data_IF_251529079108
#
_entry.id   IF_251529079108
#
_cell.length_a   1.000
_cell.length_b   1.000
_cell.length_c   1.000
_cell.angle_alpha   90.00
_cell.angle_beta   90.00
_cell.angle_gamma   90.00
#
_symmetry.space_group_name_H-M   'P 1'
#
loop_
_entity.id
_entity.type
_entity.pdbx_description
1 polymer ?
#
# COMPACT_ATOMS: atom_id res chain seq x y z
N UNK A 1 -7.21 -1.07 -11.71
CA UNK A 1 -5.63 -0.26 -11.56
C UNK A 1 -4.48 -0.78 -10.36
N UNK A 2 -5.16 -1.14 -9.51
CA UNK A 2 -4.07 -1.60 -8.14
C UNK A 2 -3.29 -2.95 -8.91
N UNK A 3 -3.67 -3.94 -9.18
CA UNK A 3 -3.26 -4.72 -9.27
C UNK A 3 -2.25 -4.79 -11.47
N UNK A 4 -2.67 -3.87 -11.90
CA UNK A 4 -2.54 -3.67 -13.41
C UNK A 4 -1.40 -3.10 -13.52
N UNK A 5 -0.99 -1.54 -12.57
CA UNK A 5 -0.15 -0.68 -12.67
C UNK A 5 1.58 -1.20 -12.04
N UNK A 6 1.35 -2.24 -10.78
CA UNK A 6 2.88 -2.61 -10.65
C UNK A 6 3.08 -3.37 -11.86
N UNK A 7 2.12 -4.64 -12.30
CA UNK A 7 2.92 -5.43 -13.15
C UNK A 7 3.20 -4.61 -14.70
N UNK A 8 3.17 -3.50 -14.85
CA UNK A 8 3.37 -2.80 -16.11
C UNK A 8 4.35 -2.22 -15.39
N UNK A 9 4.72 -1.50 -14.86
CA UNK A 9 5.82 -0.78 -14.33
C UNK A 9 7.15 -2.15 -14.28
N UNK A 10 6.84 -3.07 -13.58
CA UNK A 10 7.86 -4.04 -13.26
C UNK A 10 8.36 -4.69 -14.79
N UNK A 11 7.54 -5.21 -15.61
CA UNK A 11 7.50 -5.25 -17.20
C UNK A 11 8.53 -4.53 -18.25
N UNK A 12 8.25 -3.00 -17.93
CA UNK A 12 8.83 -2.21 -18.71
C UNK A 12 10.32 -1.52 -18.17
N UNK A 13 10.16 -1.93 -16.51
CA UNK A 13 11.54 -1.44 -16.10
C UNK A 13 12.61 -2.37 -16.28
N UNK A 14 14.15 -1.59 -16.15
CA UNK A 14 15.47 -1.99 -16.32
C UNK A 14 15.67 -3.33 -15.32
N UNK A 15 16.47 -4.02 -15.28
CA UNK A 15 16.89 -4.86 -14.36
C UNK A 15 16.91 -4.07 -13.04
N UNK A 16 18.46 -3.24 -13.09
CA UNK A 16 19.05 -2.59 -11.91
C UNK A 16 18.36 -1.60 -11.39
N UNK A 17 16.95 -1.23 -11.62
CA UNK A 17 16.05 -0.35 -10.82
C UNK A 17 14.99 -0.93 -10.61
N UNK A 18 14.74 -1.72 -11.22
CA UNK A 18 12.99 -2.92 -11.15
C UNK A 18 12.63 -2.64 -9.79
N UNK A 19 13.81 -2.55 -8.79
CA UNK A 19 12.98 -2.86 -7.51
C UNK A 19 12.67 -0.85 -6.86
N UNK A 20 13.55 -0.28 -7.58
CA UNK A 20 13.49 1.13 -7.40
C UNK A 20 11.82 1.59 -8.21
N UNK A 21 11.64 1.26 -9.30
CA UNK A 21 10.59 1.42 -9.89
C UNK A 21 9.13 1.04 -9.30
N UNK A 22 9.27 -0.16 -8.47
CA UNK A 22 8.25 -0.80 -8.00
C UNK A 22 7.74 -0.11 -6.71
N UNK A 23 8.81 0.46 -6.01
CA UNK A 23 8.90 0.84 -4.48
C UNK A 23 8.25 2.06 -4.50
N UNK A 24 8.27 3.20 -5.83
CA UNK A 24 8.03 4.33 -6.46
C UNK A 24 6.40 4.45 -6.52
N UNK A 25 5.44 3.32 -7.07
CA UNK A 25 4.21 2.49 -6.80
C UNK A 25 3.69 3.12 -5.35
N UNK A 26 4.31 2.20 -4.24
CA UNK A 26 4.06 3.07 -2.91
C UNK A 26 4.03 4.17 -2.58
N UNK A 27 5.26 4.83 -2.94
CA UNK A 27 5.43 5.88 -2.81
C UNK A 27 4.38 7.15 -3.04
N UNK A 28 3.79 6.36 -4.39
CA UNK A 28 2.74 7.50 -5.41
C UNK A 28 1.56 7.10 -4.61
N UNK A 29 1.28 5.85 -3.73
CA UNK A 29 0.30 6.01 -2.91
C UNK A 29 -0.28 6.92 -1.80
N UNK A 30 0.89 6.81 -1.17
CA UNK A 30 1.21 7.90 0.24
C UNK A 30 1.00 9.07 -0.44
N UNK A 31 1.42 9.32 -1.11
CA UNK A 31 1.81 10.49 -1.14
C UNK A 31 0.44 11.48 -1.92
N UNK A 32 -0.48 10.20 -3.00
CA UNK A 32 -1.81 10.93 -3.24
C UNK A 32 -2.43 10.87 -2.12
N UNK A 33 -2.50 9.99 -0.93
CA UNK A 33 -2.93 10.01 0.35
C UNK A 33 -2.81 11.28 1.19
N UNK A 34 -1.42 11.88 1.29
CA UNK A 34 -1.02 13.13 1.85
C UNK A 34 -1.55 14.39 1.19
N UNK A 35 -1.73 14.51 -0.18
CA UNK A 35 -2.41 15.13 -1.41
C UNK A 35 -3.59 15.79 -0.40
N UNK A 36 -4.13 14.14 -0.70
CA UNK A 36 -5.90 14.50 -0.21
C UNK A 36 -5.99 14.78 1.02
N UNK A 37 -5.15 14.61 1.70
CA UNK A 37 -5.36 15.20 3.24
C UNK A 37 -4.79 17.09 3.39
N UNK A 38 -4.69 17.74 2.42
CA UNK A 38 -3.54 18.67 1.92
C UNK A 38 -5.26 19.68 1.69
N UNK A 39 -5.67 18.62 0.77
CA UNK A 39 -6.94 19.65 -0.16
C UNK A 39 -8.14 19.34 0.79
N UNK A 40 -8.29 18.41 1.63
CA UNK A 40 -9.23 18.44 2.91
C UNK A 40 -9.11 19.43 3.79
N UNK A 41 -7.77 20.05 3.79
CA UNK A 41 -7.67 21.03 4.64
C UNK A 41 -7.83 22.36 3.94
N UNK A 42 -7.59 22.64 3.11
CA UNK A 42 -7.60 23.37 2.03
C UNK A 42 -8.70 23.80 1.92
N UNK A 43 -10.10 22.86 1.71
CA UNK A 43 -11.32 23.37 1.27
C UNK A 43 -11.87 23.58 2.84
N UNK A 44 -11.18 22.64 3.93
CA UNK A 44 -11.83 23.27 5.20
C UNK A 44 -11.50 25.29 6.08
N UNK A 45 -10.33 25.31 5.03
CA UNK A 45 -10.43 26.79 5.52
C UNK A 45 -11.25 28.04 4.45
N UNK A 46 -11.44 27.57 3.31
CA UNK A 46 -12.22 28.16 2.22
C UNK A 46 -13.40 28.12 2.50
N UNK A 47 -13.86 27.32 2.99
CA UNK A 47 -15.35 27.00 3.04
C UNK A 47 -16.04 26.27 4.41
N UNK A 48 -17.67 27.00 4.83
CA UNK A 48 -18.52 26.75 6.17
C UNK A 48 -18.77 25.38 6.24
N UNK A 49 -18.47 25.16 7.53
CA UNK A 49 -18.64 23.60 7.65
C UNK A 49 -19.90 23.72 7.13
N UNK A 50 -21.12 23.40 6.85
CA UNK A 50 -22.48 23.06 6.89
C UNK A 50 -22.51 23.26 5.27
N UNK A 51 -21.37 23.43 4.41
CA UNK A 51 -22.01 24.44 2.96
C UNK A 51 -21.70 22.51 2.09
N UNK A 52 -22.59 22.28 1.35
CA UNK A 52 -22.10 21.33 0.66
C UNK A 52 -20.92 20.81 -0.14
N UNK A 53 -20.32 22.16 -0.58
CA UNK A 53 -19.13 22.50 -1.43
C UNK A 53 -17.75 21.77 -0.52
N UNK A 54 -18.05 21.60 0.73
CA UNK A 54 -17.01 20.57 1.75
C UNK A 54 -16.80 19.37 1.04
N UNK A 55 -17.48 18.45 0.71
CA UNK A 55 -17.12 17.19 0.06
C UNK A 55 -17.50 17.25 -1.06
N UNK A 56 -18.12 17.95 -2.04
CA UNK A 56 -18.27 18.34 -3.21
C UNK A 56 -16.62 18.14 -4.20
N UNK A 57 -15.93 19.13 -3.45
CA UNK A 57 -14.71 19.83 -4.01
C UNK A 57 -13.62 18.99 -3.79
N UNK A 58 -13.44 18.02 -2.97
CA UNK A 58 -12.25 17.04 -2.32
C UNK A 58 -12.78 15.73 -3.42
N UNK A 59 -14.40 15.33 -3.74
CA UNK A 59 -14.23 14.49 -4.69
C UNK A 59 -14.25 14.63 -5.84
N UNK A 60 -14.34 16.19 -6.49
CA UNK A 60 -14.29 16.80 -7.77
C UNK A 60 -12.99 16.42 -8.15
N UNK A 61 -11.88 17.23 -7.17
CA UNK A 61 -10.47 17.28 -7.52
C UNK A 61 -9.88 15.68 -7.57
N UNK A 62 -10.39 15.02 -7.28
CA UNK A 62 -9.84 13.19 -7.24
C UNK A 62 -10.13 13.19 -8.93
N UNK A 63 -10.84 13.42 -10.04
CA UNK A 63 -11.15 13.33 -11.35
C UNK A 63 -9.67 14.33 -12.27
N UNK A 64 -9.17 14.87 -11.49
CA UNK A 64 -7.96 15.60 -12.20
C UNK A 64 -6.94 14.56 -12.56
N UNK A 65 -6.35 13.81 -11.31
CA UNK A 65 -5.06 12.86 -11.54
C UNK A 65 -5.80 11.54 -12.50
N UNK A 66 -6.83 11.16 -12.37
CA UNK A 66 -7.54 10.46 -12.87
C UNK A 66 -7.54 10.97 -14.78
N UNK A 67 -7.77 11.67 -15.00
CA UNK A 67 -8.03 12.44 -16.56
C UNK A 67 -6.80 12.37 -16.72
N UNK A 68 -5.99 12.76 -16.08
CA UNK A 68 -4.10 12.51 -16.44
C UNK A 68 -4.05 11.73 -16.95
N UNK A 69 -4.27 10.41 -15.93
CA UNK A 69 -3.44 8.92 -16.32
C UNK A 69 -4.31 8.64 -17.48
N UNK A 70 -5.65 8.90 -17.69
CA UNK A 70 -6.34 8.35 -19.07
C UNK A 70 -5.81 8.92 -20.22
N UNK A 71 -5.55 10.40 -20.24
CA UNK A 71 -5.07 11.13 -21.43
C UNK A 71 -3.30 10.42 -21.24
N UNK A 72 -2.46 9.89 -20.39
CA UNK A 72 -1.57 9.85 -20.26
C UNK A 72 -1.15 7.88 -21.05
N UNK A 73 -2.25 7.27 -20.68
CA UNK A 73 -2.36 6.12 -21.31
C UNK A 73 -2.75 5.96 -22.35
N UNK A 74 -3.50 6.94 -23.17
CA UNK A 74 -3.24 6.90 -24.72
C UNK A 74 -2.15 7.00 -25.81
N UNK A 75 -0.82 7.57 -24.76
CA UNK A 75 0.68 7.97 -24.86
C UNK A 75 1.51 6.60 -24.93
N UNK A 76 1.10 5.96 -23.62
CA UNK A 76 1.98 4.71 -23.50
C UNK A 76 2.19 3.70 -24.71
N UNK A 77 3.09 3.03 -24.03
CA UNK A 77 3.40 1.50 -24.77
C UNK A 77 2.70 0.67 -24.29
N UNK A 78 2.43 -0.38 -25.06
CA UNK A 78 2.12 -1.68 -24.44
C UNK A 78 3.33 -2.29 -23.95
N UNK A 79 3.11 -3.22 -22.67
CA UNK A 79 3.86 -4.12 -22.12
C UNK A 79 4.89 -5.27 -23.31
N UNK A 80 6.13 -4.91 -23.11
CA UNK A 80 7.21 -6.23 -24.64
C UNK A 80 6.63 -7.50 -24.18
N UNK A 81 5.97 -7.52 -22.74
CA UNK A 81 5.99 -8.84 -22.15
C UNK A 81 4.68 -9.48 -22.44
N UNK A 82 3.71 -8.87 -22.71
CA UNK A 82 2.58 -8.80 -22.61
C UNK A 82 2.02 -8.94 -24.63
N UNK A 83 2.97 -8.40 -24.85
CA UNK A 83 3.34 -8.74 -27.31
C UNK A 83 3.48 -9.68 -26.90
N UNK A 84 5.06 -10.20 -26.60
CA UNK A 84 5.38 -11.68 -26.81
C UNK A 84 4.72 -12.71 -25.90
N UNK A 85 3.75 -12.34 -24.79
CA UNK A 85 2.68 -13.65 -24.59
C UNK A 85 1.37 -13.35 -25.41
N UNK A 86 1.17 -12.89 -26.47
CA UNK A 86 0.36 -12.86 -27.66
C UNK A 86 1.21 -13.54 -29.07
N UNK A 87 2.32 -13.77 -28.97
CA UNK A 87 3.12 -13.99 -29.59
C UNK A 87 3.23 -13.02 -30.94
N UNK A 88 3.32 -11.56 -30.65
CA UNK A 88 3.28 -10.47 -31.25
C UNK A 88 4.99 -10.54 -31.39
N UNK A 89 6.02 -10.63 -31.24
CA UNK A 89 7.06 -11.08 -31.21
C UNK A 89 7.96 -9.71 -31.99
N UNK A 90 7.89 -9.41 -33.36
CA UNK A 90 8.29 -8.35 -34.17
C UNK A 90 7.95 -6.85 -32.89
N UNK A 91 6.69 -6.43 -32.89
CA UNK A 91 6.23 -5.09 -32.27
C UNK A 91 6.65 -5.40 -30.75
N UNK A 92 6.56 -6.24 -30.13
CA UNK A 92 7.19 -6.66 -28.48
C UNK A 92 9.26 -5.73 -28.66
N UNK A 93 9.66 -6.49 -29.78
CA UNK A 93 11.11 -6.30 -29.96
C UNK A 93 10.79 -4.64 -30.45
N UNK A 94 10.12 -3.73 -31.29
CA UNK A 94 9.98 -2.48 -31.54
C UNK A 94 9.85 -1.89 -30.58
N UNK A 95 8.54 -1.98 -29.21
CA UNK A 95 8.74 -1.49 -28.19
C UNK A 95 9.56 -1.60 -27.25
N UNK A 96 10.40 -2.52 -27.31
CA UNK A 96 11.67 -2.99 -26.09
C UNK A 96 12.81 -1.89 -26.92
N UNK A 97 12.98 -1.32 -28.33
CA UNK A 97 14.09 -0.89 -28.44
C UNK A 97 13.50 0.76 -28.00
N UNK A 98 12.37 1.19 -28.24
CA UNK A 98 11.76 2.29 -28.15
C UNK A 98 11.88 2.90 -26.66
N UNK A 99 11.81 1.67 -25.33
CA UNK A 99 12.13 2.44 -23.89
C UNK A 99 13.48 2.08 -23.51
N UNK A 100 13.74 0.97 -24.27
CA UNK A 100 15.57 1.05 -23.70
C UNK A 100 16.17 2.31 -24.61
N UNK A 101 15.63 2.82 -25.52
CA UNK A 101 16.86 3.75 -26.89
C UNK A 101 17.52 3.05 -26.86
N UNK A 102 17.89 2.01 -27.28
CA UNK A 102 19.85 1.30 -27.64
C UNK A 102 19.17 0.82 -28.78
N UNK A 103 20.05 0.42 -29.55
CA UNK A 103 20.30 -0.06 -31.18
C UNK A 103 19.72 -1.46 -31.07
N UNK A 104 18.98 -2.15 -31.99
CA UNK A 104 18.73 -3.68 -32.17
C UNK A 104 19.69 -4.32 -31.93
N UNK A 105 21.02 -4.17 -32.11
CA UNK A 105 22.52 -5.34 -32.49
C UNK A 105 23.11 -4.97 -30.60
N UNK A 106 22.83 -4.20 -30.10
CA UNK A 106 22.67 -4.16 -28.53
C UNK A 106 23.25 -5.71 -27.64
N UNK A 107 23.99 -6.13 -27.25
CA UNK A 107 24.13 -6.70 -26.52
C UNK A 107 22.94 -7.21 -25.52
N UNK A 108 23.03 -5.97 -24.43
CA UNK A 108 21.93 -5.76 -23.33
C UNK A 108 20.38 -6.17 -23.39
N UNK A 109 20.10 -5.76 -25.18
CA UNK A 109 18.78 -5.53 -25.71
C UNK A 109 18.64 -6.77 -26.17
N UNK A 110 19.39 -7.61 -26.78
CA UNK A 110 19.24 -9.26 -27.04
C UNK A 110 19.27 -9.96 -25.95
N UNK A 111 19.94 -10.32 -25.18
CA UNK A 111 20.13 -10.73 -23.95
C UNK A 111 18.54 -10.32 -23.14
N UNK A 112 18.40 -9.07 -22.66
CA UNK A 112 16.92 -8.87 -22.68
C UNK A 112 15.33 -9.40 -23.34
N UNK A 113 15.85 -9.76 -24.11
CA UNK A 113 14.82 -10.07 -25.20
C UNK A 113 14.92 -11.67 -25.22
N UNK A 114 15.67 -12.20 -25.54
CA UNK A 114 15.96 -13.85 -25.17
C UNK A 114 15.24 -14.22 -23.96
N UNK A 115 15.73 -13.17 -22.95
CA UNK A 115 15.24 -13.97 -21.00
C UNK A 115 13.90 -13.59 -21.40
N UNK A 116 12.83 -12.77 -21.76
CA UNK A 116 11.80 -12.59 -22.02
C UNK A 116 11.09 -13.82 -22.42
N UNK A 117 11.84 -14.16 -23.66
CA UNK A 117 11.67 -15.80 -24.67
C UNK A 117 11.53 -16.86 -23.82
N UNK A 118 12.75 -17.24 -23.14
CA UNK A 118 12.99 -17.99 -22.48
C UNK A 118 11.81 -18.47 -20.91
N UNK A 119 11.62 -16.45 -20.24
CA UNK A 119 10.25 -16.71 -19.33
C UNK A 119 9.16 -17.20 -19.39
N UNK A 120 8.81 -16.81 -21.01
CA UNK A 120 7.36 -16.97 -21.06
C UNK A 120 7.37 -18.77 -21.51
N UNK A 121 8.34 -19.29 -21.91
CA UNK A 121 8.67 -20.83 -22.68
C UNK A 121 8.61 -21.37 -21.15
N UNK A 122 9.05 -21.14 -20.16
CA UNK A 122 9.13 -21.66 -18.67
C UNK A 122 8.02 -21.26 -18.31
N UNK A 123 7.19 -20.78 -18.26
CA UNK A 123 5.87 -20.14 -17.74
C UNK A 123 4.85 -20.84 -18.66
N UNK A 124 4.97 -21.46 -20.08
CA UNK A 124 4.20 -22.44 -20.75
C UNK A 124 4.45 -23.50 -20.29
N UNK A 125 5.86 -23.79 -20.15
CA UNK A 125 5.95 -25.63 -19.52
C UNK A 125 5.19 -25.66 -18.34
N UNK A 126 5.57 -24.71 -17.24
CA UNK A 126 4.93 -24.63 -15.71
C UNK A 126 3.67 -24.75 -15.85
N UNK A 127 3.19 -23.74 -16.96
CA UNK A 127 1.51 -23.92 -16.90
C UNK A 127 0.71 -24.80 -17.13
N UNK A 128 1.31 -25.24 -18.60
CA UNK A 128 1.29 -26.65 -19.43
C UNK A 128 -0.60 -26.74 -19.45
N UNK A 129 -1.01 -27.95 -19.12
CA UNK A 129 -2.42 -28.01 -19.60
C UNK A 129 -3.34 -27.52 -17.80
N UNK A 130 -2.89 -27.23 -17.17
CA UNK A 130 -3.46 -26.62 -15.66
C UNK A 130 -4.43 -25.88 -15.70
N UNK A 131 -5.50 -26.36 -15.74
CA UNK A 131 -6.93 -25.49 -15.45
C UNK A 131 -6.92 -24.62 -14.08
N UNK A 132 -7.08 -23.73 -14.11
CA UNK A 132 -7.59 -23.15 -12.73
C UNK A 132 -7.20 -24.33 -11.82
N UNK A 133 -8.60 -24.81 -11.65
CA UNK A 133 -8.99 -25.68 -11.06
C UNK A 133 -7.83 -26.74 -10.38
N UNK A 134 -7.20 -27.33 -11.36
CA UNK A 134 -6.15 -28.38 -11.09
C UNK A 134 -5.19 -27.63 -10.34
N UNK A 135 -4.74 -25.72 -10.52
CA UNK A 135 -3.83 -24.87 -9.62
C UNK A 135 -4.27 -25.09 -8.18
N UNK A 136 -5.55 -24.57 -7.78
CA UNK A 136 -6.61 -24.72 -6.48
C UNK A 136 -6.23 -25.66 -6.12
N UNK A 137 -6.23 -26.88 -6.53
CA UNK A 137 -5.88 -28.14 -5.93
C UNK A 137 -4.48 -28.45 -5.45
N UNK A 138 -3.60 -27.90 -6.38
CA UNK A 138 -2.25 -28.07 -6.61
C UNK A 138 -1.90 -27.38 -4.71
N UNK A 139 -2.49 -26.22 -4.93
CA UNK A 139 -1.95 -25.22 -3.74
C UNK A 139 -2.37 -25.21 -2.15
N UNK A 140 -4.11 -26.61 -2.39
CA UNK A 140 -4.61 -26.65 -1.34
C UNK A 140 -4.18 -28.27 -0.48
N UNK A 141 -3.61 -29.06 -1.74
CA UNK A 141 -3.57 -30.72 -1.60
C UNK A 141 -2.35 -30.87 -1.06
N UNK A 142 -1.16 -29.96 -1.32
CA UNK A 142 0.27 -29.65 -1.63
C UNK A 142 0.80 -29.14 0.05
N UNK A 143 1.23 -29.84 0.95
CA UNK A 143 1.07 -29.59 2.70
C UNK A 143 2.20 -27.94 2.24
N UNK A 144 3.33 -28.16 1.68
CA UNK A 144 4.64 -27.30 1.36
C UNK A 144 3.31 -25.62 0.84
N UNK A 145 2.57 -26.22 -0.20
CA UNK A 145 1.96 -25.01 -0.92
C UNK A 145 1.18 -24.33 -0.07
N UNK A 146 -0.05 -25.05 0.76
CA UNK A 146 -0.94 -24.80 1.82
C UNK A 146 -0.32 -23.82 2.35
N UNK A 147 0.82 -24.34 3.39
CA UNK A 147 1.50 -23.50 4.27
C UNK A 147 1.91 -22.18 4.45
N UNK A 148 2.35 -21.96 2.63
CA UNK A 148 3.07 -20.72 1.99
C UNK A 148 1.53 -20.02 1.96
N UNK A 149 0.12 -20.63 1.22
CA UNK A 149 -0.99 -20.05 1.15
C UNK A 149 -1.21 -19.11 2.12
N UNK A 150 -1.28 -19.73 3.38
CA UNK A 150 -1.97 -19.81 4.68
C UNK A 150 -0.95 -18.64 5.31
N UNK A 151 0.52 -18.75 5.12
CA UNK A 151 1.29 -17.65 5.60
C UNK A 151 0.95 -16.10 4.76
N UNK A 152 0.56 -16.67 3.84
CA UNK A 152 0.35 -14.96 2.73
C UNK A 152 -1.10 -14.62 3.51
N UNK A 153 -2.06 -15.00 3.48
CA UNK A 153 -3.57 -15.21 3.81
C UNK A 153 -3.18 -14.14 5.35
N UNK A 154 -2.41 -15.14 6.20
CA UNK A 154 -2.42 -14.67 7.78
C UNK A 154 -1.64 -13.27 7.95
N UNK A 155 -0.78 -13.07 7.13
CA UNK A 155 0.11 -12.14 7.07
C UNK A 155 -0.78 -10.33 6.68
N UNK A 156 -1.19 -10.70 5.46
CA UNK A 156 -2.41 -9.79 4.71
C UNK A 156 -3.69 -9.14 6.07
N UNK A 157 -3.83 -10.68 7.16
CA UNK A 157 -5.22 -10.33 7.98
C UNK A 157 -4.66 -9.60 8.76
N UNK A 158 -3.41 -10.05 9.21
CA UNK A 158 -1.92 -9.14 10.55
C UNK A 158 -2.32 -7.54 9.70
N UNK A 159 -1.60 -7.50 8.40
CA UNK A 159 -1.43 -6.29 7.88
C UNK A 159 -2.60 -5.05 8.10
N UNK A 160 -3.95 -5.49 8.26
CA UNK A 160 -4.95 -4.69 7.77
C UNK A 160 -5.57 -5.13 9.21
N UNK A 161 -5.46 -5.36 10.40
CA UNK A 161 -5.22 -5.45 11.53
C UNK A 161 -4.27 -4.43 12.32
N UNK A 162 -3.26 -4.52 11.62
CA UNK A 162 -2.42 -3.27 12.38
C UNK A 162 -3.36 -2.49 12.99
N UNK A 163 -4.31 -1.61 12.40
CA UNK A 163 -5.33 -0.54 12.60
C UNK A 163 -5.01 0.30 11.66
N UNK A 164 -3.53 0.30 10.62
CA UNK A 164 -3.52 1.42 9.77
C UNK A 164 -4.55 2.20 9.39
N UNK A 165 -5.01 1.41 8.57
CA UNK A 165 -6.36 1.56 7.79
C UNK A 165 -7.66 2.60 8.70
N UNK A 166 -8.04 1.82 9.22
CA UNK A 166 -8.53 2.90 10.84
C UNK A 166 -8.33 3.98 11.19
N UNK A 167 -7.10 4.57 11.22
CA UNK A 167 -6.27 5.46 11.04
C UNK A 167 -6.77 6.71 10.37
N UNK A 168 -6.28 5.94 9.11
CA UNK A 168 -6.39 6.97 7.93
C UNK A 168 -7.47 7.05 7.47
N UNK A 169 -8.68 6.11 7.74
CA UNK A 169 -9.80 7.04 7.31
C UNK A 169 -10.51 7.95 8.60
N UNK A 170 -10.47 6.87 10.05
CA UNK A 170 -11.01 8.26 11.11
C UNK A 170 -9.97 8.97 11.49
N UNK A 171 -8.87 9.42 11.10
CA UNK A 171 -7.66 10.14 11.98
C UNK A 171 -8.73 11.42 12.86
N UNK A 172 -9.01 11.93 11.16
CA UNK A 172 -9.55 13.41 12.43
C UNK A 172 -10.64 13.15 13.72
N UNK A 173 -11.17 12.01 13.30
CA UNK A 173 -12.28 11.69 14.50
C UNK A 173 -11.16 11.48 15.86
N UNK A 174 -10.39 10.63 15.72
CA UNK A 174 -9.21 10.04 16.33
C UNK A 174 -8.73 11.00 16.70
N UNK A 175 -8.26 11.78 16.42
CA UNK A 175 -7.41 13.44 16.87
C UNK A 175 -8.14 14.44 17.56
N UNK A 176 -9.34 14.32 17.42
CA UNK A 176 -10.35 15.24 17.95
C UNK A 176 -11.06 14.46 19.20
N UNK A 177 -10.54 13.11 19.33
CA UNK A 177 -10.55 12.45 20.83
C UNK A 177 -10.02 12.58 21.94
N UNK A 178 -8.68 12.81 21.17
CA UNK A 178 -7.40 12.96 21.68
C UNK A 178 -7.79 14.37 22.54
N UNK A 179 -7.76 15.24 22.26
CA UNK A 179 -8.43 16.43 22.75
C UNK A 179 -7.83 17.76 21.61
N UNK A 180 -7.58 17.09 20.20
CA UNK A 180 -7.24 18.42 19.15
C UNK A 180 -8.78 19.23 18.97
N UNK A 181 -9.23 20.51 19.41
CA UNK A 181 -10.16 20.38 18.91
C UNK A 181 -9.79 21.79 18.21
N UNK A 182 -10.99 21.52 16.71
CA UNK A 182 -11.37 22.36 15.92
C UNK A 182 -10.68 21.30 14.69
N UNK A 183 -11.78 21.43 13.97
CA UNK A 183 -11.88 20.29 12.53
C UNK A 183 -10.62 20.98 11.61
N UNK A 184 -10.34 21.94 11.42
CA UNK A 184 -9.06 22.61 10.50
C UNK A 184 -7.77 22.02 11.78
N UNK A 185 -8.06 22.19 13.24
CA UNK A 185 -6.57 21.48 13.54
C UNK A 185 -6.57 19.81 13.42
N UNK A 186 -7.31 19.54 13.59
CA UNK A 186 -7.56 17.92 13.42
C UNK A 186 -7.04 17.89 12.07
N UNK A 187 -7.87 18.34 10.45
CA UNK A 187 -7.29 18.00 9.28
C UNK A 187 -5.68 18.59 9.28
N UNK A 188 -5.37 19.30 9.49
CA UNK A 188 -3.75 20.14 9.50
C UNK A 188 -2.96 19.24 10.08
N UNK A 189 -3.42 17.96 11.04
CA UNK A 189 -2.60 17.08 12.03
C UNK A 189 -3.30 15.80 11.06
N UNK A 190 -3.73 15.62 10.26
CA UNK A 190 -3.95 14.35 9.23
C UNK A 190 -2.80 15.04 8.20
N UNK A 191 -2.56 16.22 7.45
CA UNK A 191 -1.68 17.09 6.48
C UNK A 191 -0.39 16.30 7.25
N UNK A 192 0.06 16.56 8.63
CA UNK A 192 1.01 16.33 9.18
C UNK A 192 1.41 14.45 8.99
N UNK A 193 0.45 14.22 9.38
CA UNK A 193 0.79 12.67 9.42
C UNK A 193 0.65 11.94 7.96
N UNK A 194 0.52 12.41 7.19
CA UNK A 194 0.58 12.60 5.32
C UNK A 194 1.96 12.44 5.23
N UNK A 195 2.52 13.60 5.50
CA UNK A 195 3.88 13.37 5.29
C UNK A 195 4.94 12.99 6.04
N UNK A 196 4.51 12.52 7.47
CA UNK A 196 5.41 11.25 7.99
C UNK A 196 5.72 10.65 7.23
N UNK A 197 4.43 10.02 6.70
CA UNK A 197 4.41 8.24 6.04
C UNK A 197 5.02 8.68 4.74
N UNK A 198 5.32 9.73 3.87
CA UNK A 198 6.14 9.76 2.50
C UNK A 198 7.04 9.70 2.97
N UNK A 199 7.52 10.89 3.82
CA UNK A 199 9.48 11.02 4.31
C UNK A 199 9.52 9.28 4.96
N UNK A 200 8.67 8.54 5.79
CA UNK A 200 9.01 7.30 6.54
C UNK A 200 8.91 6.19 4.99
N UNK A 201 8.25 6.39 4.24
CA UNK A 201 8.27 5.54 2.90
C UNK A 201 9.39 5.82 1.83
N UNK A 202 10.05 6.85 1.81
CA UNK A 202 10.89 7.03 1.18
C UNK A 202 12.21 6.94 1.51
N UNK A 203 12.31 6.97 3.39
CA UNK A 203 13.33 6.40 4.05
C UNK A 203 13.55 4.60 3.81
N UNK A 204 12.52 3.77 3.80
CA UNK A 204 12.25 2.72 3.42
C UNK A 204 13.16 2.16 2.44
N UNK A 205 12.18 2.99 1.52
CA UNK A 205 13.09 2.24 -0.03
C UNK A 205 14.34 2.90 -0.34
N UNK A 206 14.98 3.80 0.24
CA UNK A 206 16.20 4.46 -0.58
C UNK A 206 17.21 3.58 0.94
N UNK A 207 17.68 3.46 2.24
CA UNK A 207 17.90 2.95 2.93
C UNK A 207 17.67 1.79 3.52
N UNK A 208 16.44 0.88 4.11
CA UNK A 208 15.95 -0.19 4.37
C UNK A 208 15.62 -1.70 3.14
N UNK A 209 15.18 -1.18 2.38
CA UNK A 209 15.19 -2.02 1.81
C UNK A 209 15.49 -3.02 1.10
N UNK A 210 17.26 -2.86 0.83
CA UNK A 210 18.15 -3.62 0.51
C UNK A 210 19.25 -4.26 1.61
N UNK A 211 19.09 -3.32 2.80
CA UNK A 211 20.00 -3.88 3.78
C UNK A 211 19.09 -4.43 4.98
N UNK A 212 18.11 -4.02 5.34
CA UNK A 212 17.45 -4.62 6.83
C UNK A 212 17.06 -5.95 6.80
N UNK A 213 16.36 -6.35 5.59
CA UNK A 213 16.09 -7.35 5.45
C UNK A 213 14.39 -7.92 5.38
N UNK A 214 13.80 -8.66 4.80
CA UNK A 214 12.64 -8.00 5.11
C UNK A 214 11.08 -9.06 6.57
N UNK A 215 12.01 -10.04 7.10
CA UNK A 215 11.54 -10.31 8.32
C UNK A 215 12.08 -9.81 9.67
N UNK A 216 12.76 -9.08 9.48
CA UNK A 216 13.70 -7.97 10.48
C UNK A 216 12.50 -7.01 10.38
N UNK A 217 12.84 -5.93 8.99
CA UNK A 217 11.45 -5.45 9.28
C UNK A 217 10.12 -5.16 9.33
N UNK A 218 9.74 -6.44 9.52
CA UNK A 218 8.24 -6.50 9.94
C UNK A 218 8.69 -6.31 11.55
N UNK A 219 9.53 -7.44 12.38
CA UNK A 219 9.55 -7.82 13.18
C UNK A 219 9.69 -6.30 14.18
N UNK A 220 10.84 -5.40 13.39
CA UNK A 220 11.07 -4.15 14.38
C UNK A 220 9.55 -3.55 14.28
N UNK A 221 9.09 -3.04 12.74
CA UNK A 221 7.92 -2.60 12.89
C UNK A 221 6.71 -3.01 13.79
N UNK A 222 6.97 -3.87 13.62
CA UNK A 222 5.43 -4.57 14.58
C UNK A 222 5.79 -3.96 16.01
N UNK A 223 7.17 -3.83 16.49
CA UNK A 223 7.27 -3.73 18.26
C UNK A 223 7.09 -2.42 18.21
N UNK A 224 7.60 -1.52 17.56
CA UNK A 224 7.48 -0.15 17.18
C UNK A 224 5.93 0.01 17.39
N UNK A 225 5.15 -0.56 16.72
CA UNK A 225 3.69 0.03 16.64
C UNK A 225 2.51 -0.52 17.61
N UNK A 226 3.00 -1.50 18.46
CA UNK A 226 2.54 -2.34 19.50
C UNK A 226 2.91 -0.84 20.77
N UNK A 227 4.11 -0.60 20.27
CA UNK A 227 4.11 0.14 21.97
C UNK A 227 3.81 2.09 21.66
N UNK A 228 3.62 2.00 20.47
CA UNK A 228 3.14 3.01 20.24
C UNK A 228 1.50 3.06 20.47
N UNK A 229 0.80 2.10 19.77
CA UNK A 229 -0.94 2.06 20.14
C UNK A 229 -1.27 1.92 21.79
N UNK A 230 0.04 0.83 22.46
CA UNK A 230 -0.48 0.95 23.96
C UNK A 230 -0.48 2.06 24.66
N UNK A 231 0.58 2.75 24.19
CA UNK A 231 1.33 4.33 24.55
C UNK A 231 -0.23 5.16 24.54
N UNK A 232 -0.77 4.63 23.33
CA UNK A 232 -2.53 5.62 23.01
C UNK A 232 -3.53 5.32 23.91
N UNK A 233 -3.21 3.95 24.21
CA UNK A 233 -4.34 3.62 25.12
C UNK A 233 -4.68 3.66 26.09
N UNK A 234 -3.11 3.50 27.31
CA UNK A 234 -2.87 3.73 28.35
C UNK A 234 -3.62 5.37 28.61
N UNK A 235 -3.26 6.91 27.50
CA UNK A 235 -3.28 7.77 27.81
C UNK A 235 -5.01 7.71 27.39
N UNK A 236 -5.68 7.61 26.92
CA UNK A 236 -7.21 7.59 26.49
C UNK A 236 -7.95 6.83 27.47
N UNK A 237 -7.10 6.04 28.53
CA UNK A 237 -7.75 5.00 29.99
C UNK A 237 -7.22 6.10 30.99
N UNK A 238 -6.24 6.81 31.07
CA UNK A 238 -5.77 7.58 32.60
C UNK A 238 -5.96 8.43 32.12
N UNK A 239 -5.89 9.51 31.35
CA UNK A 239 -5.73 11.00 31.02
C UNK A 239 -7.00 11.09 29.85
N UNK A 240 -7.85 10.78 29.92
CA UNK A 240 -8.97 11.27 28.81
C UNK A 240 -9.27 12.69 28.48
N UNK A 241 -9.01 13.37 27.77
CA UNK A 241 -9.27 14.74 27.24
C UNK A 241 -10.80 15.22 28.09
N UNK A 242 -10.88 16.25 28.39
CA UNK A 242 -11.58 17.05 29.32
C UNK A 242 -11.93 18.59 28.63
N UNK A 243 -13.29 17.98 27.85
CA UNK A 243 -13.82 19.39 27.18
C UNK A 243 -13.70 20.63 27.82
N UNK A 244 -13.16 21.26 27.32
CA UNK A 244 -12.64 23.04 27.73
C UNK A 244 -11.66 22.83 28.23
N UNK A 245 -10.37 21.74 28.61
CA UNK A 245 -9.10 22.08 28.98
C UNK A 245 -7.97 21.93 27.71
N UNK A 246 -6.83 22.68 28.31
CA UNK A 246 -6.10 22.55 27.45
C UNK A 246 -5.28 21.17 26.91
N UNK A 247 -4.87 20.84 25.99
CA UNK A 247 -4.47 19.53 26.06
C UNK A 247 -3.16 19.42 26.97
N UNK A 248 -3.26 18.00 27.55
CA UNK A 248 -2.15 17.71 28.37
C UNK A 248 -1.01 17.29 27.88
N UNK A 249 0.31 17.56 28.36
CA UNK A 249 1.16 16.98 27.91
C UNK A 249 1.12 15.63 27.25
N UNK A 250 0.66 14.85 28.02
CA UNK A 250 0.14 13.48 27.67
C UNK A 250 -0.89 12.97 26.12
N UNK A 251 -1.72 14.41 25.73
CA UNK A 251 -2.24 14.16 24.64
C UNK A 251 -0.96 14.24 23.63
N UNK A 252 -0.50 15.18 23.55
CA UNK A 252 0.82 15.94 22.58
C UNK A 252 1.38 14.62 22.44
N UNK A 253 1.98 13.86 23.34
CA UNK A 253 2.79 12.42 23.41
C UNK A 253 2.15 11.33 22.37
N UNK A 254 0.92 11.52 23.06
CA UNK A 254 -0.28 10.16 21.89
C UNK A 254 -0.43 10.54 20.65
N UNK A 255 -0.50 12.01 20.43
CA UNK A 255 -0.60 12.17 19.08
C UNK A 255 0.97 12.41 18.12
N UNK A 256 2.14 12.27 18.57
CA UNK A 256 3.52 11.75 18.19
C UNK A 256 3.50 9.96 18.39
N UNK A 257 2.61 9.62 18.75
CA UNK A 257 2.54 7.98 19.10
C UNK A 257 1.73 7.97 17.56
N UNK A 258 0.85 8.74 16.94
CA UNK A 258 0.24 8.17 16.58
C UNK A 258 1.41 8.22 14.99
N UNK A 259 2.11 9.41 14.82
CA UNK A 259 2.40 9.65 13.73
C UNK A 259 3.65 9.13 13.48
N UNK A 260 4.51 8.34 14.93
CA UNK A 260 5.94 7.67 14.55
C UNK A 260 5.03 5.69 14.32
N UNK A 261 3.47 5.78 14.84
CA UNK A 261 3.42 4.51 14.77
C UNK A 261 2.99 4.40 12.69
N UNK A 262 2.72 5.60 12.16
CA UNK A 262 2.49 5.32 10.51
C UNK A 262 3.77 5.36 9.85
N UNK A 263 4.96 5.90 10.85
CA UNK A 263 6.58 5.79 10.04
C UNK A 263 6.44 4.31 10.50
N UNK A 264 6.74 3.45 11.67
CA UNK A 264 6.71 2.25 11.84
C UNK A 264 6.21 1.29 10.34
N UNK A 265 4.52 1.57 10.50
CA UNK A 265 4.30 0.61 9.30
C UNK A 265 4.43 0.96 7.98
N UNK A 266 4.93 1.64 7.66
CA UNK A 266 6.25 2.31 6.31
C UNK A 266 6.87 1.23 6.18
N UNK A 267 8.06 1.79 7.06
CA UNK A 267 8.78 0.79 7.18
C UNK A 267 9.02 -0.76 7.38
N UNK A 268 7.64 -1.41 7.66
CA UNK A 268 7.54 -3.10 7.40
C UNK A 268 6.26 -2.81 6.87
N UNK A 269 5.49 -3.04 7.26
CA UNK A 269 4.09 -4.00 7.52
C UNK A 269 3.53 -3.28 5.87
N UNK A 270 3.97 -1.67 5.30
CA UNK A 270 3.43 -1.27 4.01
C UNK A 270 4.03 -2.37 2.81
N UNK A 271 5.03 -2.31 2.94
CA UNK A 271 5.30 -3.07 1.98
C UNK A 271 6.26 -4.40 1.82
N UNK A 272 6.84 -4.61 3.31
CA UNK A 272 7.19 -6.01 3.02
C UNK A 272 6.28 -6.94 2.97
N UNK A 273 5.36 -6.94 3.30
CA UNK A 273 4.26 -7.70 3.49
C UNK A 273 3.33 -8.34 1.65
N UNK A 274 3.32 -7.11 0.88
CA UNK A 274 3.51 -7.23 -0.52
C UNK A 274 4.26 -7.76 -0.54
N UNK A 275 5.57 -7.60 -0.99
CA UNK A 275 6.43 -8.26 -0.88
C UNK A 275 6.91 -9.50 -0.63
N UNK A 276 6.41 -10.30 0.56
CA UNK A 276 6.76 -11.66 0.93
C UNK A 276 5.59 -12.40 -0.15
N UNK A 277 4.26 -11.53 0.24
CA UNK A 277 2.74 -12.29 -0.64
C UNK A 277 3.69 -12.49 -2.20
N UNK A 278 4.40 -12.30 -2.50
CA UNK A 278 4.58 -12.42 -4.11
C UNK A 278 5.99 -13.58 -3.89
N UNK A 279 6.68 -13.48 -2.91
CA UNK A 279 7.85 -14.52 -2.97
C UNK A 279 7.81 -15.42 -1.99
N UNK A 280 7.13 -15.50 -1.07
CA UNK A 280 6.80 -17.26 -0.82
C UNK A 280 6.34 -18.58 -1.67
N UNK A 281 5.04 -18.18 -2.77
CA UNK A 281 5.01 -19.05 -3.64
C UNK A 281 5.96 -19.42 -4.58
N UNK A 282 5.52 -20.94 -4.96
CA UNK A 282 6.22 -21.22 -6.45
C UNK A 282 5.85 -20.59 -7.40
N UNK A 283 6.84 -19.95 -8.71
CA UNK A 283 6.33 -19.46 -9.46
C UNK A 283 5.06 -19.33 -10.11
N UNK A 284 4.69 -20.78 -9.94
CA UNK A 284 3.68 -21.81 -11.07
C UNK A 284 2.39 -20.50 -10.19
N UNK A 285 2.47 -20.70 -8.89
CA UNK A 285 0.70 -20.62 -8.01
C UNK A 285 0.87 -19.26 -7.38
N UNK A 286 2.34 -18.29 -7.73
CA UNK A 286 2.31 -16.74 -7.58
C UNK A 286 0.98 -16.12 -7.77
N UNK A 287 0.45 -16.20 -8.81
CA UNK A 287 -0.55 -15.21 -9.31
C UNK A 287 -1.92 -15.24 -8.61
N UNK A 288 -1.66 -16.97 -8.06
CA UNK A 288 -2.39 -17.00 -7.15
C UNK A 288 -2.94 -16.53 -6.11
N UNK A 289 -1.96 -16.96 -5.59
CA UNK A 289 -1.25 -16.49 -3.89
C UNK A 289 -1.45 -14.83 -3.81
N UNK A 290 -0.99 -13.89 -4.45
CA UNK A 290 -1.24 -12.35 -5.03
C UNK A 290 -2.53 -12.41 -4.63
N UNK A 291 -3.73 -12.96 -5.36
CA UNK A 291 -4.72 -12.75 -5.86
C UNK A 291 -5.64 -12.61 -4.65
N UNK A 292 -5.25 -13.93 -3.65
CA UNK A 292 -5.67 -14.47 -1.91
C UNK A 292 -5.52 -13.28 -1.42
N UNK A 293 -4.02 -13.08 -1.25
CA UNK A 293 -3.48 -12.03 -0.79
C UNK A 293 -4.52 -10.26 -0.38
N UNK A 294 -4.69 -9.94 -2.16
CA UNK A 294 -5.21 -8.94 -2.44
C UNK A 294 -6.53 -9.45 -2.08
N UNK A 295 -7.23 -10.28 -2.10
CA UNK A 295 -8.74 -10.52 -1.73
C UNK A 295 -8.89 -10.51 -0.33
N UNK A 296 -8.15 -11.20 0.39
CA UNK A 296 -7.85 -10.78 2.01
C UNK A 296 -7.60 -9.50 2.77
N UNK A 297 -6.62 -8.78 1.90
CA UNK A 297 -6.73 -7.64 2.10
C UNK A 297 -7.61 -6.43 2.17
N UNK A 298 -8.73 -6.48 1.06
CA UNK A 298 -9.71 -6.00 0.89
C UNK A 298 -10.92 -6.36 1.61
N UNK A 299 -10.84 -7.72 1.72
CA UNK A 299 -11.98 -8.58 3.20
C UNK A 299 -11.45 -7.53 4.06
N UNK A 300 -10.78 -7.88 4.99
CA UNK A 300 -10.07 -7.25 5.99
C UNK A 300 -10.18 -5.49 6.25
N UNK A 301 -9.90 -4.98 5.31
CA UNK A 301 -10.53 -3.59 4.97
C UNK A 301 -11.90 -3.16 5.52
N UNK A 302 -12.88 -3.79 4.49
CA UNK A 302 -13.85 -3.97 5.07
C UNK A 302 -14.71 -4.40 6.38
N UNK A 303 -14.02 -5.15 6.53
CA UNK A 303 -14.28 -5.32 8.39
C UNK A 303 -14.02 -4.32 9.52
N UNK A 304 -12.79 -3.92 9.05
CA UNK A 304 -12.19 -2.77 9.54
C UNK A 304 -12.66 -1.50 9.85
N UNK A 305 -13.27 -1.00 8.78
CA UNK A 305 -14.17 0.24 8.20
C UNK A 305 -15.35 -0.06 9.15
N UNK A 306 -15.80 -1.42 9.54
CA UNK A 306 -17.63 -1.58 9.88
C UNK A 306 -16.98 -1.38 11.17
N UNK A 307 -16.24 -2.30 11.69
CA UNK A 307 -16.07 -2.42 13.49
C UNK A 307 -15.47 -1.50 14.43
N UNK A 308 -14.73 -0.55 13.39
CA UNK A 308 -13.77 0.26 14.24
C UNK A 308 -14.96 1.91 14.53
N UNK A 309 -16.00 1.94 13.96
CA UNK A 309 -16.68 2.85 14.19
C UNK A 309 -17.86 2.42 15.45
N UNK A 310 -18.17 0.70 15.66
CA UNK A 310 -18.74 0.38 16.59
C UNK A 310 -18.15 0.64 17.90
N UNK A 311 -16.40 0.17 17.85
CA UNK A 311 -15.70 -0.07 19.08
C UNK A 311 -15.40 1.25 19.40
N UNK A 312 -15.60 2.38 18.45
CA UNK A 312 -15.18 4.08 19.25
C UNK A 312 -16.24 3.86 20.03
N UNK A 313 -17.74 3.91 19.60
CA UNK A 313 -18.93 4.40 20.34
C UNK A 313 -19.14 2.79 21.40
N UNK A 314 -19.25 2.22 21.22
CA UNK A 314 -19.50 1.17 22.55
C UNK A 314 -18.27 0.94 23.81
N UNK A 315 -16.92 0.67 22.79
CA UNK A 315 -15.97 0.33 24.04
C UNK A 315 -15.36 1.71 24.35
N UNK A 316 -15.29 2.72 24.29
CA UNK A 316 -14.48 3.95 24.78
C UNK A 316 -14.77 4.18 25.70
N UNK A 317 -16.05 3.97 26.70
CA UNK A 317 -16.30 4.40 28.32
C UNK A 317 -15.47 3.42 28.98
N UNK A 318 -15.81 1.90 28.65
CA UNK A 318 -14.78 0.77 29.79
C UNK A 318 -13.47 0.28 28.52
N UNK A 319 -13.07 0.63 27.46
CA UNK A 319 -11.47 -0.06 27.04
C UNK A 319 -10.77 0.92 26.56
N UNK A 320 -9.18 0.56 26.18
CA UNK A 320 -8.11 1.26 25.85
C UNK A 320 -8.58 1.83 24.43
N UNK A 321 -9.47 2.61 24.45
CA UNK A 321 -9.66 3.45 22.74
C UNK A 321 -10.84 4.50 22.48
#
# INVERSE_FOLDING_TARGET
MAVINPIYVTENAPRGIRGLLTGMYQLFIVTGGMIAFWINYAVSLSESEDSASMYIIPLAVQGIPAALLFSLMVIANESPRYLARKDRWEEAKKVLIRIRQLPESHPYLQEEFQEIAHQLDEEKRLMGNATFLSLQREMWLVPSNRKRALLSFLLMVCQQLTGTNAINTYAPQIFKNLGITGTSTSLFSTGIYGIVKVVSCVCFLLFMADSLGRRRSLLVSSVGQAWCMFSIGLYVRFSPPVDGQPVPPAGYYALVCIFVFAAFFQLGWGPACWILVSEIPAARLRPMNVAIGAATQWLFNFVVAKVVPLMLANIGAHGYG
#
